data_IF_644365751997
#
_entry.id   IF_644365751997
#
_cell.length_a   1.000
_cell.length_b   1.000
_cell.length_c   1.000
_cell.angle_alpha   90.00
_cell.angle_beta   90.00
_cell.angle_gamma   90.00
#
_symmetry.space_group_name_H-M   'P 1'
#
loop_
_entity.id
_entity.type
_entity.pdbx_description
1 polymer ?
#
# COMPACT_ATOMS: atom_id res chain seq x y z
N UNK A 1 -28.36 3.94 -4.11
CA UNK A 1 -29.09 3.18 -5.40
C UNK A 1 -27.42 3.04 -5.29
N UNK A 2 -27.46 1.55 -6.37
CA UNK A 2 -26.72 1.14 -6.77
C UNK A 2 -25.72 2.45 -8.38
N UNK A 3 -27.04 2.94 -9.17
CA UNK A 3 -26.54 3.82 -9.94
C UNK A 3 -25.64 4.91 -9.24
N UNK A 4 -26.21 5.11 -7.76
CA UNK A 4 -25.19 6.73 -7.10
C UNK A 4 -23.90 6.27 -7.20
N UNK A 5 -23.69 5.02 -6.42
CA UNK A 5 -22.65 4.24 -6.26
C UNK A 5 -21.99 4.67 -7.59
N UNK A 6 -22.18 3.71 -8.30
CA UNK A 6 -21.28 3.83 -10.08
C UNK A 6 -21.07 5.56 -10.02
N UNK A 7 -21.75 6.38 -10.24
CA UNK A 7 -21.91 7.84 -10.98
C UNK A 7 -20.77 8.21 -9.38
N UNK A 8 -20.56 8.03 -8.33
CA UNK A 8 -19.95 8.89 -7.86
C UNK A 8 -18.28 8.00 -7.74
N UNK A 9 -18.40 6.67 -7.95
CA UNK A 9 -16.66 6.17 -8.11
C UNK A 9 -16.11 7.01 -9.58
N UNK A 10 -16.83 7.04 -10.91
CA UNK A 10 -16.66 7.22 -11.72
C UNK A 10 -16.77 8.94 -12.04
N UNK A 11 -17.07 9.47 -10.79
CA UNK A 11 -16.38 11.37 -10.38
C UNK A 11 -15.24 10.93 -9.84
N UNK A 12 -15.18 10.12 -9.06
CA UNK A 12 -13.82 10.21 -8.13
C UNK A 12 -12.40 9.26 -9.03
N UNK A 13 -13.11 8.98 -10.14
CA UNK A 13 -11.74 8.13 -11.36
C UNK A 13 -11.72 9.36 -11.98
N UNK A 14 -12.24 10.55 -12.53
CA UNK A 14 -12.09 11.35 -13.38
C UNK A 14 -11.82 12.82 -13.02
N UNK A 15 -11.74 12.73 -11.86
CA UNK A 15 -11.29 14.42 -11.28
C UNK A 15 -9.78 14.90 -11.96
N UNK A 16 -9.91 16.24 -12.18
CA UNK A 16 -8.91 16.76 -12.75
C UNK A 16 -7.70 17.19 -11.75
N UNK A 17 -7.98 17.16 -10.35
CA UNK A 17 -6.82 16.66 -9.14
C UNK A 17 -5.87 15.94 -8.68
N UNK A 18 -6.36 14.73 -9.73
CA UNK A 18 -5.77 13.39 -10.02
C UNK A 18 -7.20 12.24 -9.48
N UNK A 19 -6.70 11.19 -10.08
CA UNK A 19 -7.84 9.99 -10.23
C UNK A 19 -7.89 9.84 -8.32
N UNK A 20 -8.67 9.30 -7.79
CA UNK A 20 -8.43 8.92 -6.20
C UNK A 20 -9.19 7.15 -6.55
N UNK A 21 -9.42 6.87 -7.67
CA UNK A 21 -10.18 5.25 -7.91
C UNK A 21 -9.45 4.93 -9.43
N UNK A 22 -9.41 3.88 -9.35
CA UNK A 22 -9.15 2.84 -10.89
C UNK A 22 -10.15 1.75 -10.71
N UNK A 23 -10.69 1.74 -11.94
CA UNK A 23 -11.83 0.65 -12.38
C UNK A 23 -11.18 -0.40 -12.70
N UNK A 24 -11.09 -1.68 -12.11
CA UNK A 24 -10.39 -2.81 -12.86
C UNK A 24 -10.97 -3.41 -13.76
N UNK A 25 -10.25 -4.51 -14.16
CA UNK A 25 -10.28 -5.39 -15.35
C UNK A 25 -11.63 -6.18 -14.88
N UNK A 26 -12.77 -6.26 -15.51
CA UNK A 26 -13.81 -7.47 -14.92
C UNK A 26 -13.70 -8.99 -14.90
N UNK A 27 -13.92 -9.55 -13.52
CA UNK A 27 -13.29 -10.76 -14.06
C UNK A 27 -14.76 -11.88 -14.44
N UNK A 28 -13.72 -12.78 -14.89
CA UNK A 28 -14.82 -13.75 -15.84
C UNK A 28 -15.78 -14.27 -14.61
N UNK A 29 -17.40 -14.35 -15.34
CA UNK A 29 -18.50 -14.82 -14.87
C UNK A 29 -19.39 -13.49 -13.63
N UNK A 30 -18.55 -12.90 -12.96
CA UNK A 30 -19.05 -11.09 -12.58
C UNK A 30 -19.72 -10.51 -13.27
N UNK A 31 -20.87 -10.03 -12.81
CA UNK A 31 -22.06 -8.81 -13.21
C UNK A 31 -21.17 -7.47 -13.21
N UNK A 32 -20.09 -7.31 -12.37
CA UNK A 32 -19.79 -6.12 -12.08
C UNK A 32 -18.08 -6.01 -11.98
N UNK A 33 -17.96 -4.52 -12.01
CA UNK A 33 -15.80 -4.22 -11.98
C UNK A 33 -16.15 -3.78 -10.66
N UNK A 34 -14.86 -3.93 -10.18
CA UNK A 34 -14.22 -4.29 -9.06
C UNK A 34 -13.20 -2.47 -9.52
N UNK A 35 -13.27 -1.78 -7.56
CA UNK A 35 -12.38 -0.27 -8.00
C UNK A 35 -11.55 -0.37 -6.87
N UNK A 36 -10.19 0.08 -7.02
CA UNK A 36 -9.23 0.25 -6.17
C UNK A 36 -8.76 1.52 -6.57
N UNK A 37 -8.46 1.81 -4.76
CA UNK A 37 -7.91 3.43 -4.38
C UNK A 37 -6.51 3.35 -4.92
N UNK A 38 -6.19 4.68 -5.09
CA UNK A 38 -4.55 5.39 -5.45
C UNK A 38 -4.13 5.79 -4.92
N UNK A 39 -4.16 6.22 -3.18
CA UNK A 39 -3.90 6.37 -1.71
C UNK A 39 -2.33 5.70 -1.96
N UNK A 40 -2.30 4.84 -2.32
CA UNK A 40 -1.06 3.94 -1.86
C UNK A 40 -0.16 3.36 -3.06
N UNK A 41 -0.35 4.67 -3.98
CA UNK A 41 0.72 4.55 -5.02
C UNK A 41 -0.48 3.91 -6.94
N UNK A 42 0.53 4.17 -7.59
CA UNK A 42 -0.26 3.04 -8.87
C UNK A 42 -0.49 1.79 -8.66
N UNK A 43 -1.38 1.45 -9.26
CA UNK A 43 -1.98 -0.11 -9.02
C UNK A 43 -1.58 -0.64 -11.07
N UNK A 44 -1.04 -1.47 -10.36
CA UNK A 44 -0.56 -2.24 -11.33
C UNK A 44 -1.52 -3.36 -11.70
N UNK A 45 -2.52 -3.68 -12.68
CA UNK A 45 -3.44 -4.79 -12.72
C UNK A 45 -2.82 -6.15 -12.25
N UNK A 46 -1.33 -6.07 -12.87
CA UNK A 46 -0.48 -7.82 -12.77
C UNK A 46 -0.50 -8.43 -11.41
N UNK A 47 -0.13 -7.13 -10.71
CA UNK A 47 0.11 -6.98 -9.44
C UNK A 47 -1.20 -7.60 -8.29
N UNK A 48 -2.06 -7.30 -8.80
CA UNK A 48 -3.46 -7.35 -8.15
C UNK A 48 -4.16 -8.69 -8.31
N UNK A 49 -3.65 -9.92 -9.11
CA UNK A 49 -4.02 -10.79 -9.43
C UNK A 49 -3.16 -11.78 -8.45
N UNK A 50 -2.24 -11.08 -8.16
CA UNK A 50 -1.46 -11.83 -6.77
C UNK A 50 -1.73 -11.80 -5.33
N UNK A 51 -2.41 -10.70 -5.89
CA UNK A 51 -3.16 -10.20 -3.92
C UNK A 51 -3.68 -11.08 -3.32
N UNK A 52 -3.37 -12.19 -2.78
CA UNK A 52 -4.37 -13.18 -1.88
C UNK A 52 -3.50 -12.24 -0.32
N UNK A 53 -4.44 -11.43 0.44
CA UNK A 53 -4.26 -10.70 1.38
C UNK A 53 -3.67 -11.39 2.59
N UNK A 54 -3.22 -12.56 3.03
CA UNK A 54 -2.78 -13.21 4.12
C UNK A 54 -1.34 -13.22 3.95
N UNK A 55 -0.51 -13.72 2.50
CA UNK A 55 0.72 -14.00 2.54
C UNK A 55 1.52 -12.49 2.41
N UNK A 56 1.51 -11.29 2.23
CA UNK A 56 2.03 -10.03 2.14
C UNK A 56 2.20 -10.00 4.01
N UNK A 57 1.32 -9.96 4.60
CA UNK A 57 1.70 -9.68 6.30
C UNK A 57 2.13 -10.18 6.70
N UNK A 58 2.73 -11.36 6.86
CA UNK A 58 3.98 -12.21 7.49
C UNK A 58 5.52 -11.61 6.83
N UNK A 59 5.53 -11.08 5.62
CA UNK A 59 6.54 -10.99 5.26
C UNK A 59 6.84 -9.48 5.52
N UNK A 60 6.00 -8.74 5.36
CA UNK A 60 6.23 -7.58 6.07
C UNK A 60 6.27 -7.51 7.54
N UNK A 61 5.52 -8.05 8.52
CA UNK A 61 6.20 -8.31 10.05
C UNK A 61 7.56 -8.79 9.93
N UNK A 62 7.91 -9.84 9.68
CA UNK A 62 9.42 -9.97 9.40
C UNK A 62 10.14 -8.97 9.09
N UNK A 63 10.33 -8.17 7.80
CA UNK A 63 10.95 -7.16 7.49
C UNK A 63 10.77 -6.01 8.80
N UNK A 64 9.65 -5.48 8.95
CA UNK A 64 9.90 -4.72 9.89
C UNK A 64 10.54 -5.19 11.36
N UNK A 65 10.49 -6.23 11.98
CA UNK A 65 11.45 -6.83 13.06
C UNK A 65 12.52 -6.65 13.16
N UNK A 66 13.18 -7.30 11.56
CA UNK A 66 14.40 -7.09 11.35
C UNK A 66 14.87 -5.71 11.07
N UNK A 67 14.20 -4.71 10.83
CA UNK A 67 14.53 -3.11 10.57
C UNK A 67 14.79 -2.38 12.29
N UNK A 68 13.62 -2.94 12.73
CA UNK A 68 13.68 -2.83 14.33
C UNK A 68 15.13 -2.64 15.12
N UNK A 69 15.47 -4.27 14.78
CA UNK A 69 16.54 -4.60 15.83
C UNK A 69 17.84 -4.16 15.21
N UNK A 70 18.22 -3.87 13.61
CA UNK A 70 19.07 -2.76 12.99
C UNK A 70 19.17 -1.36 13.49
N UNK A 71 17.94 -1.18 13.67
CA UNK A 71 17.75 0.20 14.22
C UNK A 71 18.37 0.79 15.83
N UNK A 72 17.86 -0.63 16.25
CA UNK A 72 18.61 -0.97 17.79
C UNK A 72 19.75 -0.94 18.09
N UNK A 73 20.64 -1.61 17.38
CA UNK A 73 22.12 -1.75 17.34
C UNK A 73 22.74 -0.02 16.46
N UNK A 74 22.18 0.30 15.53
CA UNK A 74 22.63 1.43 14.72
C UNK A 74 22.80 2.69 16.17
N UNK A 75 21.38 2.87 16.73
CA UNK A 75 21.41 3.43 18.15
C UNK A 75 22.23 3.51 19.18
N UNK A 76 22.71 2.46 19.30
CA UNK A 76 23.49 1.82 20.37
C UNK A 76 25.18 2.65 19.97
N UNK A 77 25.08 1.94 18.70
CA UNK A 77 26.70 2.01 18.24
C UNK A 77 26.75 3.71 18.20
N UNK A 78 25.79 4.43 18.18
CA UNK A 78 25.64 6.04 17.80
C UNK A 78 26.26 6.73 19.04
N UNK A 79 25.18 5.92 20.03
CA UNK A 79 25.46 6.48 21.31
C UNK A 79 27.06 6.39 21.60
N UNK A 80 27.67 5.20 21.45
CA UNK A 80 28.96 4.57 22.35
C UNK A 80 29.93 5.30 21.48
N UNK A 81 29.64 6.10 20.16
CA UNK A 81 30.31 7.17 19.24
C UNK A 81 30.19 8.58 20.05
N UNK A 82 29.36 8.83 20.37
CA UNK A 82 28.90 10.13 20.74
C UNK A 82 29.42 10.30 22.34
N UNK A 83 29.55 9.18 23.11
CA UNK A 83 30.11 9.23 24.16
C UNK A 83 31.38 9.33 24.21
N UNK A 84 32.33 8.86 23.01
CA UNK A 84 33.96 8.83 22.95
C UNK A 84 34.23 10.21 22.38
N UNK A 85 33.20 10.60 21.66
CA UNK A 85 33.48 12.18 21.00
C UNK A 85 33.25 13.22 21.99
N UNK A 86 32.36 13.04 23.37
CA UNK A 86 32.61 13.86 23.92
C UNK A 86 32.86 13.41 25.63
N UNK A 87 34.27 13.41 25.45
CA UNK A 87 35.25 12.70 26.12
C UNK A 87 36.45 13.64 25.71
#
# INVERSE_FOLDING_TARGET
DMAEVESTLERLASREDGPYVVRLAREPGKRESRYMHLFCGDVDELSLQTSAPESASGDLQSRVEALESEVAELKQRLDSLLAHLGE
#
